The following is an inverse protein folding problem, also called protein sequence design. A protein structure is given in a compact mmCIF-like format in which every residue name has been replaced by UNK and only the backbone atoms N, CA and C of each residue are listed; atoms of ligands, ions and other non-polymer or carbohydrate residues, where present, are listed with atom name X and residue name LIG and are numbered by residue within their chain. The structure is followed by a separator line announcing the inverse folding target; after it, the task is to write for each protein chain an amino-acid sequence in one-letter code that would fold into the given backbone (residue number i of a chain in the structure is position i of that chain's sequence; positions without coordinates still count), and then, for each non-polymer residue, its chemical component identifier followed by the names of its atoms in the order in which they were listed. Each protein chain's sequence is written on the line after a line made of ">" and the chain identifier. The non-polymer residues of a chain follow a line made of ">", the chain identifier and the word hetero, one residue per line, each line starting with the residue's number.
data_IF_591200548741
#
_entry.id   IF_591200548741
#
_cell.length_a   1.000
_cell.length_b   1.000
_cell.length_c   1.000
_cell.angle_alpha   90.00
_cell.angle_beta   90.00
_cell.angle_gamma   90.00
#
_symmetry.space_group_name_H-M   'P 1'
#
loop_
_entity.id
_entity.type
_entity.pdbx_description
1 polymer ?
#
# COMPACT_ATOMS: atom_id res chain seq x y z
N UNK A 1 9.27 11.61 36.48
CA UNK A 1 9.34 10.39 35.93
C UNK A 1 8.01 9.57 35.08
N UNK A 2 8.56 9.80 33.83
CA UNK A 2 7.85 9.05 32.51
C UNK A 2 7.85 7.62 32.59
N UNK A 3 7.46 7.22 33.39
CA UNK A 3 7.45 5.51 33.69
C UNK A 3 6.90 5.57 31.96
N UNK A 4 7.90 4.63 31.48
CA UNK A 4 6.92 4.09 30.39
C UNK A 4 6.15 2.71 30.41
N UNK A 5 5.33 3.14 30.22
CA UNK A 5 4.21 2.24 30.81
C UNK A 5 4.13 1.51 29.76
N UNK A 6 4.95 -0.23 29.85
CA UNK A 6 4.77 -1.40 29.00
C UNK A 6 3.19 -1.68 29.17
N UNK A 7 3.08 -1.74 27.54
CA UNK A 7 1.51 -1.96 26.80
C UNK A 7 1.38 -3.47 26.43
N UNK A 8 0.26 -4.19 26.61
CA UNK A 8 -0.14 -5.39 25.83
C UNK A 8 -0.51 -4.88 24.40
N UNK A 9 -0.15 -5.54 23.22
CA UNK A 9 -0.83 -5.32 22.08
C UNK A 9 -0.87 -6.98 21.32
N UNK A 10 -1.78 -6.37 20.22
CA UNK A 10 -2.30 -7.83 19.80
C UNK A 10 -1.75 -7.17 17.88
N UNK A 11 -1.24 -7.94 17.22
CA UNK A 11 -1.01 -8.00 16.01
C UNK A 11 -1.62 -9.13 15.23
N UNK A 12 -2.44 -9.08 14.07
CA UNK A 12 -3.30 -9.33 13.12
C UNK A 12 -2.19 -9.43 11.99
N UNK A 13 -2.03 -10.66 11.36
CA UNK A 13 -1.34 -11.49 10.23
C UNK A 13 -2.30 -12.10 9.67
N UNK A 14 -2.53 -11.62 8.34
CA UNK A 14 -3.93 -13.04 7.93
C UNK A 14 -2.88 -13.82 6.52
N UNK A 15 -3.43 -14.79 7.18
CA UNK A 15 -2.77 -16.17 6.35
C UNK A 15 -3.26 -16.57 5.08
N UNK A 16 -4.94 -16.47 5.44
CA UNK A 16 -5.40 -16.83 3.86
C UNK A 16 -6.73 -16.18 3.80
N UNK A 17 -7.46 -16.89 2.95
CA UNK A 17 -9.02 -16.32 3.17
C UNK A 17 -9.79 -16.62 4.53
N UNK A 18 -10.11 -15.94 5.04
CA UNK A 18 -11.33 -15.79 6.84
C UNK A 18 -9.94 -15.77 8.11
N UNK A 19 -9.04 -16.25 7.74
CA UNK A 19 -7.83 -16.74 8.78
C UNK A 19 -6.96 -15.91 9.00
N UNK A 20 -6.68 -14.99 10.21
CA UNK A 20 -5.99 -14.93 10.87
C UNK A 20 -5.08 -15.28 12.26
N UNK A 21 -3.97 -15.02 12.09
CA UNK A 21 -2.93 -15.15 13.39
C UNK A 21 -3.16 -13.85 14.13
N UNK A 22 -3.40 -14.59 15.72
CA UNK A 22 -2.99 -13.21 16.32
C UNK A 22 -1.63 -13.57 16.96
N UNK A 23 -0.87 -12.46 17.47
CA UNK A 23 0.55 -12.28 17.94
C UNK A 23 0.36 -11.34 18.91
N UNK A 24 0.42 -11.59 20.58
CA UNK A 24 0.42 -11.03 21.62
C UNK A 24 2.06 -10.12 21.91
N UNK A 25 2.05 -9.14 21.93
CA UNK A 25 3.70 -8.73 22.58
C UNK A 25 3.49 -7.80 23.00
N UNK A 26 4.28 -7.48 24.03
CA UNK A 26 4.14 -6.72 25.02
C UNK A 26 4.84 -4.86 24.60
N UNK A 27 4.95 -3.74 24.47
CA UNK A 27 5.71 -2.74 24.14
C UNK A 27 5.34 -1.75 24.76
N UNK A 28 6.57 -0.56 24.98
CA UNK A 28 6.48 0.75 25.78
C UNK A 28 5.76 1.41 24.45
N UNK A 29 6.12 1.30 23.59
CA UNK A 29 5.53 2.33 22.18
C UNK A 29 4.43 2.22 21.71
N UNK A 30 3.85 3.68 22.25
CA UNK A 30 2.32 3.69 21.95
C UNK A 30 1.75 3.21 19.94
N UNK A 31 1.68 1.94 19.56
CA UNK A 31 1.08 1.94 18.88
C UNK A 31 -0.17 2.43 17.88
N UNK A 32 -0.14 2.82 16.70
CA UNK A 32 -1.13 3.05 15.87
C UNK A 32 -3.01 2.50 16.60
N UNK A 33 -3.73 3.23 17.40
CA UNK A 33 -5.19 2.87 17.75
C UNK A 33 -6.26 2.35 16.50
N UNK A 34 -5.80 3.27 15.14
CA UNK A 34 -6.32 2.91 13.83
C UNK A 34 -5.80 2.29 13.19
N UNK A 35 -4.78 1.66 13.41
CA UNK A 35 -3.82 0.88 12.82
C UNK A 35 -4.51 -0.27 11.98
N UNK A 36 -4.56 -0.84 10.89
CA UNK A 36 -5.47 -2.03 10.23
C UNK A 36 -4.82 -3.37 10.63
N UNK A 37 -3.73 -3.30 11.56
CA UNK A 37 -3.08 -4.61 12.44
C UNK A 37 -2.55 -4.72 13.76
N UNK A 38 -2.74 -3.82 14.32
CA UNK A 38 -2.52 -3.62 15.95
C UNK A 38 -3.88 -3.30 16.57
N UNK A 39 -3.75 -3.75 17.83
CA UNK A 39 -5.26 -3.33 18.92
C UNK A 39 -4.39 -3.45 20.18
N UNK A 40 -4.79 -2.49 20.94
CA UNK A 40 -4.41 -2.74 22.49
C UNK A 40 -5.22 -4.32 22.83
N UNK A 41 -4.23 -5.16 24.06
CA UNK A 41 -5.39 -5.86 24.56
C UNK A 41 -5.80 -5.80 25.29
N UNK A 42 -5.89 -4.69 26.00
CA UNK A 42 -7.16 -4.18 26.92
C UNK A 42 -8.82 -3.22 26.80
N UNK A 43 -8.16 -3.59 25.24
CA UNK A 43 -9.34 -2.11 24.70
C UNK A 43 -10.20 -3.38 23.80
N UNK A 44 -11.08 -4.09 23.91
CA UNK A 44 -12.25 -5.38 23.41
C UNK A 44 -12.45 -4.45 22.16
N UNK A 45 -13.04 -3.62 21.96
CA UNK A 45 -13.51 -2.35 20.53
C UNK A 45 -12.74 -1.97 19.91
N UNK A 46 -11.63 -2.24 19.97
CA UNK A 46 -10.34 -2.34 19.25
C UNK A 46 -10.01 -3.19 18.73
N UNK A 47 -10.04 -4.46 19.64
CA UNK A 47 -9.71 -5.76 18.65
C UNK A 47 -10.67 -6.04 17.47
N UNK A 48 -11.88 -6.07 17.70
CA UNK A 48 -13.16 -6.24 17.10
C UNK A 48 -12.61 -5.55 15.59
N UNK A 49 -12.65 -4.14 15.98
CA UNK A 49 -12.36 -3.39 14.69
C UNK A 49 -11.40 -3.55 13.71
N UNK A 50 -10.71 -4.09 14.65
CA UNK A 50 -9.12 -4.32 14.09
C UNK A 50 -9.07 -5.71 13.33
N UNK A 51 -9.98 -6.72 13.99
CA UNK A 51 -9.88 -8.34 13.02
C UNK A 51 -11.57 -7.79 12.25
N UNK A 52 -11.93 -6.77 12.11
CA UNK A 52 -13.16 -6.68 10.81
C UNK A 52 -12.37 -6.37 10.04
N UNK A 53 -11.59 -4.94 10.32
CA UNK A 53 -10.77 -4.33 8.83
C UNK A 53 -9.29 -5.45 8.68
N UNK A 54 -9.13 -6.60 9.03
CA UNK A 54 -8.16 -7.13 8.75
C UNK A 54 -8.88 -8.56 7.80
N UNK A 55 -9.96 -8.72 8.08
CA UNK A 55 -10.77 -9.82 7.24
C UNK A 55 -11.22 -9.26 6.31
N UNK A 56 -11.55 -7.98 5.79
CA UNK A 56 -12.12 -7.24 4.97
C UNK A 56 -11.89 -7.39 3.40
N UNK A 57 -12.27 -7.77 2.78
CA UNK A 57 -11.84 -8.41 1.53
C UNK A 57 -11.45 -7.12 0.73
N UNK A 58 -10.49 -7.59 -0.46
CA UNK A 58 -9.71 -6.62 -1.60
C UNK A 58 -11.35 -5.74 -2.56
N UNK A 59 -12.05 -6.78 -2.21
CA UNK A 59 -13.43 -6.32 -3.42
C UNK A 59 -14.06 -4.82 -1.75
N UNK A 60 -14.28 -5.44 -0.70
CA UNK A 60 -14.87 -4.23 -0.04
C UNK A 60 -13.70 -2.97 -0.05
N UNK A 61 -12.38 -3.29 0.35
CA UNK A 61 -11.57 -2.29 0.35
C UNK A 61 -11.63 -1.70 -1.74
N UNK A 62 -11.81 -2.01 -2.25
CA UNK A 62 -12.29 -1.68 -3.56
C UNK A 62 -13.14 -0.58 -3.72
N UNK A 63 -14.80 -1.31 -3.30
CA UNK A 63 -15.97 -0.79 -3.22
C UNK A 63 -15.89 0.74 -2.33
N UNK A 64 -14.89 0.26 -1.20
CA UNK A 64 -15.04 2.07 -0.10
C UNK A 64 -14.20 2.90 -0.90
N UNK A 65 -13.00 2.16 -1.43
CA UNK A 65 -12.13 3.38 -2.35
C UNK A 65 -13.05 3.95 -3.22
N UNK A 66 -13.70 3.15 -4.30
CA UNK A 66 -14.60 3.62 -5.49
C UNK A 66 -15.80 4.87 -4.48
N UNK A 67 -16.22 4.32 -4.04
CA UNK A 67 -17.02 5.17 -2.87
C UNK A 67 -16.84 6.70 -2.74
N UNK A 68 -15.90 6.75 -2.15
CA UNK A 68 -14.56 7.67 -1.25
C UNK A 68 -14.10 8.77 -3.23
N UNK A 69 -13.66 7.64 -3.85
CA UNK A 69 -13.17 8.54 -5.18
C UNK A 69 -14.39 9.29 -6.09
N UNK A 70 -15.71 8.72 -6.12
CA UNK A 70 -17.09 8.92 -6.77
C UNK A 70 -17.81 10.60 -5.50
N UNK A 71 -17.54 10.38 -4.31
CA UNK A 71 -17.87 11.78 -3.72
C UNK A 71 -16.21 12.51 -3.82
N UNK A 72 -14.67 12.13 -4.15
CA UNK A 72 -14.29 13.28 -4.20
C UNK A 72 -14.39 13.96 -5.46
N UNK A 73 -14.91 13.35 -6.75
CA UNK A 73 -15.16 14.38 -8.13
C UNK A 73 -16.18 14.79 -8.34
N UNK A 74 -16.85 14.82 -7.37
CA UNK A 74 -18.17 15.58 -6.91
C UNK A 74 -17.33 17.00 -6.58
N UNK A 75 -16.60 17.33 -6.04
CA UNK A 75 -15.67 18.11 -5.28
C UNK A 75 -14.80 18.60 -6.18
N UNK A 76 -14.13 17.68 -6.74
CA UNK A 76 -13.25 18.11 -7.86
C UNK A 76 -13.37 19.37 -8.65
N UNK A 77 -12.98 20.53 -8.21
CA UNK A 77 -12.84 21.69 -8.98
C UNK A 77 -12.37 21.30 -10.21
N UNK A 78 -13.60 21.81 -11.42
CA UNK A 78 -13.64 21.63 -12.78
C UNK A 78 -12.53 22.53 -13.34
N UNK A 79 -11.39 21.77 -13.45
CA UNK A 79 -9.91 22.08 -13.65
C UNK A 79 -10.50 23.19 -14.96
N UNK A 80 -10.42 24.38 -15.03
CA UNK A 80 -11.02 25.11 -16.19
C UNK A 80 -9.47 24.87 -17.21
N UNK A 81 -9.50 24.56 -18.11
CA UNK A 81 -8.47 23.88 -19.08
C UNK A 81 -8.17 25.62 -19.55
N UNK A 82 -7.22 25.57 -19.16
CA UNK A 82 -6.10 27.17 -19.06
C UNK A 82 -5.96 27.30 -20.48
N UNK A 83 -6.46 27.84 -21.67
CA UNK A 83 -5.84 28.10 -23.02
C UNK A 83 -4.16 28.24 -22.89
N UNK A 84 -3.67 27.01 -23.09
CA UNK A 84 -1.78 27.73 -23.29
C UNK A 84 -1.94 28.07 -24.77
N UNK A 85 -1.62 29.22 -24.82
CA UNK A 85 -1.26 30.31 -25.83
C UNK A 85 -0.23 29.41 -25.79
N UNK A 86 -0.40 28.56 -27.45
CA UNK A 86 0.53 27.80 -28.10
C UNK A 86 1.77 29.06 -28.69
N UNK A 87 2.25 29.80 -28.14
CA UNK A 87 3.75 30.19 -28.85
C UNK A 87 4.07 29.94 -29.66
N UNK A 88 3.99 29.67 -31.01
CA UNK A 88 5.05 29.24 -32.12
C UNK A 88 6.05 29.29 -31.33
N UNK A 89 7.02 28.36 -31.22
CA UNK A 89 8.08 27.88 -30.86
C UNK A 89 9.03 27.72 -32.21
N UNK A 90 10.21 28.98 -32.71
CA UNK A 90 10.88 29.01 -33.90
C UNK A 90 11.29 27.73 -33.66
N UNK A 91 11.41 26.82 -34.91
CA UNK A 91 11.70 25.47 -34.89
C UNK A 91 13.07 25.50 -34.76
N UNK A 92 13.59 24.46 -33.69
CA UNK A 92 15.20 24.65 -33.74
C UNK A 92 15.37 24.01 -34.51
N UNK A 93 16.48 24.14 -35.92
CA UNK A 93 16.94 23.45 -36.42
C UNK A 93 18.00 22.52 -35.62
N UNK A 94 17.93 21.07 -35.89
CA UNK A 94 18.64 20.46 -35.37
C UNK A 94 18.51 19.85 -34.08
N UNK A 95 17.41 18.95 -33.83
CA UNK A 95 17.81 17.90 -32.84
C UNK A 95 19.19 17.14 -32.78
N UNK A 96 20.15 17.23 -31.07
CA UNK A 96 21.17 16.51 -30.70
C UNK A 96 20.58 15.09 -30.38
N UNK A 97 21.44 14.14 -31.42
CA UNK A 97 21.51 12.70 -31.02
C UNK A 97 21.17 12.29 -29.84
N UNK A 98 20.18 11.73 -29.84
CA UNK A 98 19.05 10.77 -28.32
C UNK A 98 20.11 9.97 -27.83
N UNK A 99 21.07 10.13 -27.12
CA UNK A 99 21.91 9.10 -26.80
C UNK A 99 20.90 8.45 -25.56
N UNK A 100 20.66 7.50 -26.41
CA UNK A 100 19.45 6.13 -25.91
C UNK A 100 20.44 5.47 -24.38
N UNK A 101 20.38 6.39 -23.20
CA UNK A 101 20.54 5.58 -21.68
C UNK A 101 20.37 4.36 -21.45
N UNK A 102 20.69 3.01 -22.47
CA UNK A 102 20.35 2.11 -22.21
C UNK A 102 20.40 1.66 -20.51
N UNK A 103 19.27 1.62 -19.82
CA UNK A 103 19.11 1.48 -18.30
C UNK A 103 20.36 -0.51 -18.62
N UNK A 104 20.92 -1.04 -17.37
CA UNK A 104 21.78 -2.16 -17.39
C UNK A 104 20.48 -3.05 -17.07
N UNK A 105 20.38 -4.09 -18.17
CA UNK A 105 19.79 -4.87 -18.60
C UNK A 105 19.80 -5.80 -17.07
N UNK A 106 18.28 -6.09 -16.99
CA UNK A 106 18.17 -6.83 -15.44
C UNK A 106 18.52 -8.30 -15.46
N UNK A 107 20.02 -8.52 -14.63
CA UNK A 107 20.18 -9.54 -14.51
C UNK A 107 18.85 -11.36 -14.80
N UNK A 108 18.89 -11.47 -16.22
CA UNK A 108 17.80 -12.49 -16.18
C UNK A 108 18.22 -13.44 -15.27
N UNK A 109 17.91 -14.11 -14.27
CA UNK A 109 18.54 -15.55 -13.70
C UNK A 109 18.70 -16.62 -14.50
N UNK A 110 19.72 -17.35 -14.62
CA UNK A 110 19.84 -18.72 -14.94
C UNK A 110 18.08 -19.71 -14.82
N UNK A 111 17.82 -20.02 -15.81
CA UNK A 111 16.65 -21.36 -15.82
C UNK A 111 17.62 -22.51 -14.97
N UNK A 112 16.62 -22.68 -13.57
CA UNK A 112 16.88 -23.82 -13.00
C UNK A 112 16.50 -24.95 -13.69
N UNK A 113 17.95 -25.79 -13.30
CA UNK A 113 17.89 -27.32 -14.39
C UNK A 113 16.98 -28.24 -14.37
N UNK A 114 16.12 -29.05 -14.76
CA UNK A 114 15.07 -30.06 -14.25
C UNK A 114 15.07 -30.71 -13.96
N UNK A 115 14.69 -31.61 -12.65
CA UNK A 115 14.45 -32.69 -12.30
C UNK A 115 14.97 -33.54 -12.90
N UNK A 116 15.92 -34.81 -13.11
CA UNK A 116 16.07 -36.31 -13.44
C UNK A 116 15.28 -36.83 -12.65
N UNK A 117 14.10 -37.17 -13.51
CA UNK A 117 13.80 -38.55 -13.11
C UNK A 117 15.23 -40.06 -13.56
N UNK A 118 14.90 -40.48 -12.89
CA UNK A 118 15.85 -41.67 -12.45
C UNK A 118 14.97 -43.12 -13.03
N UNK A 119 15.50 -43.53 -13.77
CA UNK A 119 15.13 -44.81 -14.39
C UNK A 119 15.68 -46.25 -13.82
#
# INVERSE_FOLDING_TARGET
>A
MNGLTEREYIRFQKIGDGQLIEHRFRSTMQWPKNGKFYALASDPESIERCKRMALKTSEERAAKKAAADARHERYRPKQTAMAVMQIEEPTPLALPPVRHFTGPTARKRPPMPAPRRKA
#
